data_IF_217589907786
#
_entry.id   IF_217589907786
#
_cell.length_a   1.000
_cell.length_b   1.000
_cell.length_c   1.000
_cell.angle_alpha   90.00
_cell.angle_beta   90.00
_cell.angle_gamma   90.00
#
_symmetry.space_group_name_H-M   'P 1'
#
loop_
_entity.id
_entity.type
_entity.pdbx_description
1 polymer ?
#
# COMPACT_ATOMS: atom_id res chain seq x y z
N UNK A 1 4.95 -9.23 -15.49
CA UNK A 1 4.01 -10.60 -14.85
C UNK A 1 3.46 -10.31 -13.81
N UNK A 2 2.74 -10.94 -13.66
CA UNK A 2 1.03 -10.82 -12.80
C UNK A 2 1.52 -12.50 -11.84
N UNK A 3 1.59 -12.55 -10.33
CA UNK A 3 2.07 -13.53 -9.50
C UNK A 3 1.18 -13.15 -8.11
N UNK A 4 0.51 -13.59 -7.81
CA UNK A 4 -0.23 -13.52 -6.85
C UNK A 4 -0.54 -14.60 -5.72
N UNK A 5 -0.04 -14.72 -4.79
CA UNK A 5 -0.66 -16.04 -4.18
C UNK A 5 -2.39 -15.99 -3.61
N UNK A 6 -2.59 -17.82 -3.60
CA UNK A 6 -4.05 -17.82 -2.97
C UNK A 6 -4.60 -16.73 -1.69
N UNK A 7 -3.73 -17.07 -0.82
CA UNK A 7 -4.35 -16.25 0.76
C UNK A 7 -4.36 -15.14 0.30
N UNK A 8 -3.82 -14.19 -0.65
CA UNK A 8 -3.92 -12.79 -1.11
C UNK A 8 -5.44 -12.60 -0.71
N UNK A 9 -5.58 -11.16 0.04
CA UNK A 9 -6.95 -10.86 0.14
C UNK A 9 -7.60 -10.16 -1.16
N UNK A 10 -8.55 -10.95 -1.99
CA UNK A 10 -9.22 -10.81 -3.02
C UNK A 10 -10.59 -10.06 -2.97
N UNK A 11 -11.07 -9.37 -3.68
CA UNK A 11 -12.74 -9.24 -4.14
C UNK A 11 -12.89 -9.57 -5.46
N UNK A 12 -14.25 -9.83 -5.80
CA UNK A 12 -14.84 -10.11 -7.31
C UNK A 12 -15.66 -9.29 -8.11
N UNK A 13 -15.35 -8.41 -8.53
CA UNK A 13 -15.74 -7.83 -9.54
C UNK A 13 -15.28 -7.15 -10.96
N UNK A 14 -15.78 -8.45 -11.79
CA UNK A 14 -15.38 -8.78 -13.36
C UNK A 14 -15.77 -7.25 -13.87
N UNK A 15 -16.50 -6.73 -13.35
CA UNK A 15 -17.23 -5.42 -14.65
C UNK A 15 -15.63 -4.27 -14.25
N UNK A 16 -15.73 -3.95 -12.84
CA UNK A 16 -14.77 -3.03 -12.10
C UNK A 16 -13.12 -3.50 -13.21
N UNK A 17 -12.65 -4.87 -12.92
CA UNK A 17 -11.41 -5.42 -13.76
C UNK A 17 -11.43 -5.33 -15.03
N UNK A 18 -12.40 -5.54 -15.48
CA UNK A 18 -12.24 -5.57 -17.34
C UNK A 18 -11.90 -3.79 -16.95
N UNK A 19 -12.92 -3.12 -16.79
CA UNK A 19 -12.59 -1.04 -16.97
C UNK A 19 -11.12 -0.76 -16.62
N UNK A 20 -10.65 -1.29 -15.44
CA UNK A 20 -9.47 -0.97 -14.82
C UNK A 20 -8.25 -1.46 -15.89
N UNK A 21 -8.42 -2.49 -16.08
CA UNK A 21 -7.29 -3.62 -17.25
C UNK A 21 -6.97 -2.54 -18.14
N UNK A 22 -8.24 -2.18 -19.24
CA UNK A 22 -8.61 -1.60 -20.31
C UNK A 22 -8.15 -0.32 -19.82
N UNK A 23 -8.28 0.55 -18.93
CA UNK A 23 -8.13 1.89 -18.61
C UNK A 23 -6.28 1.47 -18.98
N UNK A 24 -5.63 1.07 -17.60
CA UNK A 24 -4.37 1.16 -17.67
C UNK A 24 -3.74 0.92 -19.14
N UNK A 25 -4.43 -0.38 -19.52
CA UNK A 25 -3.79 -0.50 -21.27
C UNK A 25 -3.96 0.33 -22.37
N UNK A 26 -4.85 1.56 -22.38
CA UNK A 26 -5.15 2.45 -23.29
C UNK A 26 -4.27 3.83 -22.90
N UNK A 27 -3.62 3.42 -21.41
CA UNK A 27 -2.61 4.77 -21.07
C UNK A 27 -1.21 4.36 -21.38
N UNK A 28 -1.35 3.29 -21.84
CA UNK A 28 0.13 2.41 -21.88
C UNK A 28 0.75 1.98 -20.18
N UNK A 29 -0.05 1.51 -19.32
CA UNK A 29 0.48 0.94 -18.42
C UNK A 29 1.00 -0.47 -18.51
N UNK A 30 1.72 -1.03 -17.19
CA UNK A 30 1.81 -2.56 -17.46
C UNK A 30 1.98 -2.89 -16.08
N UNK A 31 1.32 -3.92 -15.96
CA UNK A 31 1.25 -4.64 -14.38
C UNK A 31 2.44 -5.37 -14.73
N UNK A 32 3.56 -5.20 -13.53
CA UNK A 32 4.64 -6.35 -12.68
C UNK A 32 4.70 -6.65 -11.11
N UNK A 33 3.77 -7.54 -11.26
CA UNK A 33 3.06 -7.47 -9.37
C UNK A 33 4.12 -8.71 -9.01
N UNK A 34 4.29 -8.83 -7.92
CA UNK A 34 4.73 -10.64 -7.17
C UNK A 34 3.79 -10.35 -5.71
N UNK A 35 2.75 -10.73 -5.51
CA UNK A 35 2.82 -10.96 -3.92
C UNK A 35 2.63 -12.12 -3.24
N UNK A 36 3.27 -12.15 -2.27
CA UNK A 36 3.33 -13.44 -1.35
C UNK A 36 2.33 -14.50 -1.12
N UNK A 37 2.36 -15.57 -0.82
CA UNK A 37 0.70 -16.06 -0.33
C UNK A 37 0.70 -16.07 0.74
N UNK A 38 0.56 -14.54 1.71
CA UNK A 38 0.12 -14.44 2.40
C UNK A 38 -0.97 -14.03 2.83
N UNK A 39 -1.82 -13.77 3.74
CA UNK A 39 -3.34 -13.45 4.09
C UNK A 39 -2.79 -12.07 4.74
N UNK A 40 -2.03 -12.12 5.25
CA UNK A 40 -1.67 -10.34 5.77
C UNK A 40 -0.34 -9.70 5.22
N UNK A 41 -0.52 -8.59 5.18
CA UNK A 41 0.45 -7.71 4.95
C UNK A 41 0.73 -6.28 4.99
N UNK A 42 1.81 -5.78 5.03
CA UNK A 42 1.83 -3.81 4.83
C UNK A 42 2.53 -3.83 3.80
N UNK A 43 1.57 -3.24 2.47
CA UNK A 43 1.87 -2.40 1.43
C UNK A 43 2.22 -1.11 1.46
N UNK A 44 3.54 -0.61 1.15
CA UNK A 44 4.15 -0.38 1.13
C UNK A 44 4.44 0.78 -0.24
N UNK A 45 3.76 1.76 -0.30
CA UNK A 45 3.27 2.67 -1.65
C UNK A 45 4.68 3.40 -1.64
N UNK A 46 5.60 3.74 -2.37
CA UNK A 46 6.36 4.95 -2.49
C UNK A 46 6.90 4.72 -3.79
N UNK A 47 7.01 5.67 -4.48
CA UNK A 47 7.50 7.33 -4.36
C UNK A 47 5.72 7.57 -4.60
N UNK A 48 5.25 8.62 -3.39
CA UNK A 48 3.87 9.28 -3.51
C UNK A 48 3.68 10.89 -3.63
N UNK A 49 4.25 10.88 -5.07
CA UNK A 49 4.88 12.25 -5.55
C UNK A 49 3.16 13.35 -5.50
N UNK A 50 2.15 12.79 -5.92
CA UNK A 50 1.01 13.17 -6.92
C UNK A 50 0.10 12.27 -6.24
N UNK A 51 -1.25 12.67 -6.45
CA UNK A 51 -2.44 11.90 -6.83
C UNK A 51 -2.72 11.22 -8.15
N UNK A 52 -1.85 11.42 -9.07
CA UNK A 52 -1.99 10.38 -9.82
C UNK A 52 -0.95 9.01 -9.70
N UNK A 53 -0.08 8.90 -8.66
CA UNK A 53 0.25 7.57 -8.08
C UNK A 53 -1.13 6.77 -7.62
N UNK A 54 -2.03 7.31 -6.83
CA UNK A 54 -2.64 6.73 -6.29
C UNK A 54 -4.33 6.26 -6.82
N UNK A 55 -3.91 7.33 -8.07
CA UNK A 55 -4.94 6.65 -9.14
C UNK A 55 -4.52 5.74 -9.88
N UNK A 56 -3.60 5.36 -10.10
CA UNK A 56 -2.81 4.37 -10.78
C UNK A 56 -2.64 3.25 -10.20
N UNK A 57 -2.62 3.08 -8.76
CA UNK A 57 -2.91 2.41 -7.74
C UNK A 57 -3.78 1.98 -7.60
N UNK A 58 -4.98 2.37 -7.45
CA UNK A 58 -6.55 1.68 -7.22
C UNK A 58 -6.81 1.16 -8.80
N UNK A 59 -6.20 1.65 -10.02
CA UNK A 59 -6.83 0.95 -11.33
C UNK A 59 -6.01 -0.40 -11.41
N UNK A 60 -4.86 -0.49 -10.39
CA UNK A 60 -3.69 -1.78 -10.58
C UNK A 60 -4.82 -2.76 -9.56
N UNK A 61 -4.77 -2.45 -8.33
CA UNK A 61 -5.77 -2.99 -7.45
C UNK A 61 -7.24 -3.23 -8.08
N UNK A 62 -7.67 -2.93 -7.94
CA UNK A 62 -8.86 -3.37 -9.44
C UNK A 62 -8.53 -4.04 -10.59
N UNK A 63 -7.60 -3.80 -11.07
CA UNK A 63 -7.84 -4.82 -12.69
C UNK A 63 -7.11 -6.04 -12.18
N UNK A 64 -6.56 -6.54 -10.75
CA UNK A 64 -6.13 -7.44 -10.03
C UNK A 64 -7.36 -8.02 -9.24
N UNK A 65 -8.05 -7.57 -9.16
CA UNK A 65 -9.01 -8.11 -7.83
C UNK A 65 -8.97 -7.83 -6.49
N UNK A 66 -7.72 -7.11 -6.17
CA UNK A 66 -7.05 -7.00 -4.83
C UNK A 66 -8.07 -6.31 -4.28
N UNK A 67 -8.08 -6.72 -2.37
CA UNK A 67 -8.38 -6.19 -1.40
C UNK A 67 -7.44 -5.69 -0.65
N UNK A 68 -7.44 -4.37 -1.15
CA UNK A 68 -6.43 -3.50 -0.09
C UNK A 68 -6.89 -2.42 0.41
N UNK A 69 -6.65 -2.26 2.03
CA UNK A 69 -7.04 -1.39 2.57
C UNK A 69 -6.19 -0.29 2.99
N UNK A 70 -6.79 0.78 3.03
CA UNK A 70 -6.18 1.94 3.70
C UNK A 70 -6.64 2.42 4.77
N UNK A 71 -6.18 4.04 5.58
CA UNK A 71 -6.17 4.59 7.07
C UNK A 71 -7.41 5.26 6.40
N UNK A 72 -8.48 5.97 6.99
CA UNK A 72 -9.55 6.48 7.20
C UNK A 72 -9.94 7.12 8.38
N UNK A 73 -10.45 8.17 8.83
CA UNK A 73 -10.64 8.78 9.95
C UNK A 73 -11.90 7.52 10.29
N UNK A 74 -11.90 7.63 11.53
CA UNK A 74 -12.76 6.68 11.95
C UNK A 74 -14.09 7.69 11.96
N UNK A 75 -14.59 9.02 12.00
CA UNK A 75 -15.93 9.56 11.80
C UNK A 75 -16.25 8.82 10.32
N UNK A 76 -15.18 8.55 9.58
CA UNK A 76 -16.26 8.06 8.17
C UNK A 76 -17.41 7.09 8.66
N UNK A 77 -16.97 6.23 9.46
CA UNK A 77 -17.49 5.51 9.29
C UNK A 77 -18.91 5.15 9.97
N UNK A 78 -19.29 6.35 10.86
CA UNK A 78 -20.40 7.06 11.62
C UNK A 78 -21.85 7.10 10.59
N UNK A 79 -21.34 7.40 9.36
CA UNK A 79 -22.18 7.05 8.39
C UNK A 79 -22.60 5.61 7.87
N UNK A 80 -23.64 5.22 7.84
CA UNK A 80 -23.86 3.93 7.73
C UNK A 80 -23.66 3.70 6.34
N UNK A 81 -24.62 3.98 5.32
CA UNK A 81 -24.13 4.09 3.91
C UNK A 81 -22.17 3.79 3.53
N UNK A 82 -21.59 5.31 3.91
CA UNK A 82 -19.98 5.05 3.96
C UNK A 82 -19.30 4.30 4.79
N UNK A 83 -19.50 3.50 6.15
CA UNK A 83 -19.20 2.57 6.83
C UNK A 83 -19.09 1.01 5.97
N UNK A 84 -20.06 1.17 5.40
CA UNK A 84 -20.38 -0.57 4.96
C UNK A 84 -19.27 -0.40 3.92
N UNK A 85 -19.50 0.83 2.74
CA UNK A 85 -18.51 0.92 1.93
C UNK A 85 -17.13 0.52 2.41
N UNK A 86 -16.82 1.69 3.49
CA UNK A 86 -15.65 1.49 3.64
C UNK A 86 -14.92 0.16 4.00
N UNK A 87 -15.97 -0.90 5.39
CA UNK A 87 -16.01 -2.03 5.33
C UNK A 87 -15.58 -2.86 4.48
N UNK A 88 -16.47 -2.71 3.57
CA UNK A 88 -16.32 -3.80 2.34
C UNK A 88 -14.79 -3.62 1.69
N UNK A 89 -13.98 -2.30 1.85
CA UNK A 89 -12.74 -1.84 0.93
C UNK A 89 -11.83 -2.17 1.65
N UNK A 90 -11.66 -3.08 3.33
CA UNK A 90 -10.94 -2.94 4.08
C UNK A 90 -10.59 -1.95 4.66
N UNK A 91 -10.81 -1.07 4.58
CA UNK A 91 -10.15 0.17 5.45
C UNK A 91 -10.21 0.36 6.89
N UNK A 92 -9.20 0.68 7.42
CA UNK A 92 -9.25 0.37 8.60
C UNK A 92 -9.38 1.86 9.57
N UNK A 93 -10.14 2.08 10.69
CA UNK A 93 -10.38 3.71 10.89
C UNK A 93 -9.62 3.37 12.23
N UNK A 94 -9.14 4.92 11.63
CA UNK A 94 -7.89 5.12 12.46
C UNK A 94 -8.49 6.80 13.63
N UNK A 95 -7.94 6.37 14.98
CA UNK A 95 -8.27 8.01 15.67
C UNK A 95 -6.96 8.35 16.11
N UNK A 96 -6.72 9.22 15.36
CA UNK A 96 -4.91 9.81 15.03
C UNK A 96 -4.94 10.92 17.10
N UNK A 97 -5.79 10.84 17.78
CA UNK A 97 -5.72 11.11 19.19
C UNK A 97 -6.43 10.33 20.21
N UNK A 98 -6.55 8.83 19.80
CA UNK A 98 -6.52 7.69 20.52
C UNK A 98 -5.44 7.20 20.91
N UNK A 99 -4.82 6.90 22.21
CA UNK A 99 -4.03 6.49 22.93
C UNK A 99 -3.22 5.21 22.35
N UNK A 100 -1.91 5.25 21.93
CA UNK A 100 -0.94 4.43 21.21
C UNK A 100 -1.06 4.74 19.60
N UNK A 101 -1.78 5.35 19.19
CA UNK A 101 -2.07 6.23 18.05
C UNK A 101 -2.38 5.03 16.66
N UNK A 102 -1.66 5.20 15.37
CA UNK A 102 -2.40 4.33 14.07
C UNK A 102 -1.66 3.19 14.31
N UNK A 103 -0.65 3.14 14.95
CA UNK A 103 0.56 2.00 14.81
C UNK A 103 -0.48 0.48 16.08
N UNK A 104 -0.77 0.83 16.98
CA UNK A 104 -1.20 0.06 18.17
C UNK A 104 -2.91 -0.38 17.69
N UNK A 105 -3.90 0.90 17.00
CA UNK A 105 -4.92 0.25 15.93
C UNK A 105 -4.76 -0.50 14.97
N UNK A 106 -3.92 -0.69 14.20
CA UNK A 106 -3.39 -1.25 13.13
C UNK A 106 -3.10 -2.52 13.26
N UNK A 107 -2.08 -2.65 14.09
CA UNK A 107 -1.42 -4.20 14.84
C UNK A 107 -3.28 -5.11 15.22
N UNK A 108 -3.60 -3.92 16.15
CA UNK A 108 -5.16 -4.62 16.48
C UNK A 108 -6.55 -5.14 15.60
N UNK A 109 -6.12 -4.50 14.09
CA UNK A 109 -6.80 -4.99 12.92
C UNK A 109 -6.06 -5.90 12.26
N UNK A 110 -4.90 -6.49 12.38
CA UNK A 110 -3.95 -7.45 11.97
C UNK A 110 -4.24 -8.59 12.97
N UNK A 111 -4.30 -8.26 14.31
CA UNK A 111 -4.96 -9.77 15.06
C UNK A 111 -6.02 -10.18 14.71
N UNK A 112 -7.24 -9.19 15.05
CA UNK A 112 -8.95 -9.35 14.70
C UNK A 112 -9.49 -9.98 13.15
N UNK A 113 -8.19 -9.75 12.34
CA UNK A 113 -9.21 -10.08 11.11
C UNK A 113 -8.34 -10.88 10.28
N UNK A 114 -8.85 -11.97 9.88
CA UNK A 114 -8.12 -13.49 9.03
C UNK A 114 -7.35 -12.93 7.92
N UNK A 115 -7.65 -11.89 7.26
CA UNK A 115 -7.10 -11.68 6.10
C UNK A 115 -7.01 -10.24 5.96
N UNK A 116 -6.14 -9.06 6.19
CA UNK A 116 -5.73 -7.74 5.99
C UNK A 116 -4.37 -7.20 5.35
N UNK A 117 -4.70 -7.01 3.90
CA UNK A 117 -3.25 -6.51 2.96
C UNK A 117 -3.98 -4.23 3.24
N UNK A 118 -2.90 -4.15 4.05
CA UNK A 118 -2.63 -2.41 4.16
C UNK A 118 -2.16 -1.62 3.49
N UNK A 119 -2.40 -0.56 2.54
CA UNK A 119 -1.50 -0.10 1.92
C UNK A 119 -0.84 1.31 2.86
N UNK A 120 -0.03 2.02 2.59
CA UNK A 120 0.98 2.65 3.82
C UNK A 120 1.80 3.53 2.64
N UNK A 121 2.15 4.70 2.57
CA UNK A 121 3.10 5.84 1.70
C UNK A 121 3.75 6.14 3.15
N UNK A 122 4.81 5.90 3.40
CA UNK A 122 6.33 6.24 4.29
C UNK A 122 6.20 8.01 4.41
N UNK A 123 5.97 8.30 3.40
CA UNK A 123 5.87 10.02 3.63
C UNK A 123 5.40 10.54 3.97
N UNK A 124 3.91 10.12 4.34
CA UNK A 124 2.73 10.60 4.84
C UNK A 124 2.38 11.75 4.02
N UNK A 125 2.89 12.49 3.02
CA UNK A 125 2.51 13.62 2.12
C UNK A 125 2.86 13.64 0.57
N UNK A 126 2.80 14.35 0.06
CA UNK A 126 3.13 14.53 -1.34
C UNK A 126 4.07 15.69 -1.90
N UNK A 127 4.54 15.88 -0.68
CA UNK A 127 6.03 16.76 -1.00
C UNK A 127 6.94 16.02 -0.19
N UNK A 128 8.36 16.60 -0.74
CA UNK A 128 9.55 16.09 -0.54
C UNK A 128 9.83 16.00 1.38
N UNK A 129 10.09 15.00 2.10
CA UNK A 129 10.00 14.38 3.19
C UNK A 129 11.91 14.69 3.22
N UNK A 130 12.45 15.00 4.55
CA UNK A 130 13.82 14.19 4.61
C UNK A 130 13.54 13.16 5.42
N UNK A 131 12.88 12.50 6.00
CA UNK A 131 12.52 11.21 6.90
C UNK A 131 11.47 10.52 6.62
N UNK A 132 11.14 9.12 6.11
CA UNK A 132 10.12 8.44 6.17
C UNK A 132 9.83 8.21 7.66
N UNK A 133 8.35 7.69 7.54
CA UNK A 133 7.21 8.32 8.74
C UNK A 133 7.62 6.28 9.27
N UNK A 134 8.23 5.80 10.38
CA UNK A 134 8.75 4.24 10.76
C UNK A 134 7.46 3.58 11.36
N UNK A 135 6.20 4.43 10.96
CA UNK A 135 5.05 3.50 11.93
C UNK A 135 5.14 2.35 10.66
N UNK A 136 4.62 2.46 9.60
CA UNK A 136 4.68 1.08 8.74
C UNK A 136 5.37 -0.11 9.30
N UNK A 137 7.32 0.07 9.36
CA UNK A 137 7.59 -0.76 10.00
C UNK A 137 7.65 -1.19 11.71
N UNK A 138 7.04 -0.75 12.40
CA UNK A 138 6.85 -0.80 13.70
C UNK A 138 5.43 -1.84 13.01
N UNK A 139 4.50 -1.35 12.52
CA UNK A 139 3.16 -2.52 12.05
C UNK A 139 3.79 -4.06 11.63
N UNK A 140 4.37 -3.38 10.52
CA UNK A 140 4.74 -4.73 10.76
C UNK A 140 5.44 -5.85 11.41
N UNK A 141 5.62 -5.16 12.15
CA UNK A 141 7.37 -5.53 13.18
C UNK A 141 6.03 -6.46 14.43
N UNK A 142 5.22 -5.74 14.89
CA UNK A 142 4.63 -6.04 15.86
C UNK A 142 3.37 -7.18 15.65
N UNK A 143 2.88 -6.77 14.37
CA UNK A 143 2.07 -7.86 13.69
C UNK A 143 2.51 -9.13 12.98
N UNK A 144 3.90 -8.75 13.10
CA UNK A 144 4.51 -10.48 12.34
C UNK A 144 4.08 -10.04 10.67
N UNK A 145 3.72 -9.39 9.81
CA UNK A 145 3.50 -9.21 8.91
C UNK A 145 4.16 -9.30 7.65
N UNK A 146 4.41 -9.30 6.71
CA UNK A 146 5.41 -9.13 5.80
C UNK A 146 5.40 -7.56 5.13
N UNK A 147 6.34 -7.14 4.55
CA UNK A 147 6.55 -5.84 3.91
C UNK A 147 6.52 -5.71 2.56
N UNK A 148 5.92 -5.75 1.48
CA UNK A 148 5.67 -5.73 0.24
C UNK A 148 5.60 -4.41 -0.42
N UNK A 149 7.19 -4.17 -1.00
CA UNK A 149 7.44 -2.81 -1.61
C UNK A 149 6.58 -2.85 -3.36
N UNK A 150 5.47 -1.56 -2.88
CA UNK A 150 4.80 -1.34 -3.97
C UNK A 150 5.12 -0.19 -4.69
N UNK A 151 4.93 0.13 -5.99
CA UNK A 151 5.65 1.39 -7.01
C UNK A 151 4.74 1.39 -7.56
N UNK A 152 4.94 3.00 -8.01
CA UNK A 152 4.23 3.42 -9.71
C UNK A 152 5.82 4.18 -10.39
N UNK A 153 6.46 3.64 -11.64
CA UNK A 153 7.04 3.96 -11.98
C UNK A 153 6.66 4.57 -13.39
N UNK A 154 7.09 6.46 -13.11
CA UNK A 154 6.71 6.87 -14.56
C UNK A 154 7.77 6.45 -15.85
N UNK A 155 8.68 6.40 -15.34
CA UNK A 155 9.58 6.54 -16.94
C UNK A 155 9.57 5.10 -17.73
N UNK A 156 9.26 3.72 -17.10
CA UNK A 156 8.78 2.09 -17.19
C UNK A 156 7.15 2.36 -17.58
N UNK A 157 6.57 3.06 -17.08
CA UNK A 157 4.80 3.51 -17.38
C UNK A 157 4.24 2.04 -16.40
N UNK A 158 5.20 1.33 -15.49
CA UNK A 158 4.85 0.03 -15.02
C UNK A 158 4.50 0.15 -13.08
N UNK A 159 3.20 -0.44 -13.13
CA UNK A 159 2.96 -0.40 -11.63
C UNK A 159 2.96 -1.53 -11.19
N UNK A 160 3.47 -2.01 -10.28
CA UNK A 160 4.71 -3.13 -9.94
C UNK A 160 4.70 -3.15 -8.13
N UNK A 161 5.29 -4.30 -8.12
CA UNK A 161 5.74 -4.93 -6.54
C UNK A 161 7.50 -4.87 -6.61
N UNK A 162 8.62 -4.65 -5.96
CA UNK A 162 9.12 -5.26 -5.56
C UNK A 162 9.81 -6.11 -4.40
N UNK A 163 10.72 -6.02 -3.49
CA UNK A 163 10.85 -6.44 -2.69
C UNK A 163 10.49 -7.10 -1.49
N UNK A 164 10.11 -8.31 -1.13
CA UNK A 164 9.41 -8.44 0.40
C UNK A 164 10.11 -9.11 1.51
N UNK A 165 9.68 -8.01 2.48
CA UNK A 165 10.78 -8.13 3.82
C UNK A 165 10.30 -8.41 4.59
N UNK A 166 10.82 -9.04 5.88
CA UNK A 166 10.23 -8.75 7.22
C UNK A 166 10.92 -8.84 8.14
N UNK A 167 10.18 -7.49 9.04
CA UNK A 167 11.14 -6.33 9.74
C UNK A 167 12.25 -7.69 10.42
N UNK A 168 13.63 -7.61 10.81
CA UNK A 168 14.08 -8.22 11.01
C UNK A 168 14.54 -7.61 12.77
N UNK A 169 14.27 -6.74 13.30
CA UNK A 169 14.31 -5.77 14.40
C UNK A 169 15.39 -4.87 14.01
N UNK A 170 16.33 -4.58 12.48
CA UNK A 170 17.46 -3.73 12.75
C UNK A 170 16.18 -2.26 11.91
N UNK A 171 15.86 -1.30 12.24
CA UNK A 171 15.32 -0.68 11.26
C UNK A 171 16.19 0.15 10.54
N UNK A 172 17.36 0.25 10.68
CA UNK A 172 18.25 1.16 9.98
C UNK A 172 18.60 0.26 8.70
N UNK A 173 19.24 -0.94 8.84
CA UNK A 173 19.29 -2.12 7.97
C UNK A 173 18.37 -2.12 7.06
N UNK A 174 17.00 -2.68 7.31
CA UNK A 174 16.27 -3.14 6.74
C UNK A 174 15.29 -1.63 5.67
N UNK A 175 15.61 -0.49 6.41
CA UNK A 175 15.02 0.52 5.60
C UNK A 175 16.23 1.17 4.32
N UNK A 176 17.66 0.77 4.80
CA UNK A 176 18.15 1.47 3.70
C UNK A 176 18.13 -0.04 2.21
N UNK A 177 17.57 -1.23 2.38
CA UNK A 177 17.44 -2.24 1.60
C UNK A 177 15.69 -1.90 0.60
N UNK A 178 14.90 -1.20 1.99
CA UNK A 178 13.77 -0.58 1.44
C UNK A 178 14.32 0.61 0.34
N UNK A 179 14.92 1.56 0.76
CA UNK A 179 15.48 2.76 0.53
C UNK A 179 16.21 2.80 -1.30
N UNK A 180 17.28 1.78 -1.38
CA UNK A 180 18.19 1.01 -2.32
C UNK A 180 16.99 0.45 -3.86
N UNK A 181 16.16 -0.04 -3.19
CA UNK A 181 15.04 -0.36 -4.33
C UNK A 181 14.06 0.40 -4.64
N UNK A 182 13.82 1.64 -4.02
CA UNK A 182 13.06 2.94 -4.76
C UNK A 182 13.86 3.83 -5.46
N UNK A 183 15.05 3.86 -4.80
CA UNK A 183 16.01 5.02 -5.80
C UNK A 183 15.86 4.56 -7.28
N UNK A 184 15.77 2.91 -7.44
CA UNK A 184 15.76 2.64 -9.50
C UNK A 184 14.00 3.30 -9.54
N UNK A 185 13.55 3.94 -8.81
CA UNK A 185 11.58 3.70 -8.89
C UNK A 185 11.40 5.78 -9.58
N UNK A 186 10.89 5.87 -10.63
CA UNK A 186 10.88 7.39 -11.29
C UNK A 186 9.06 7.73 -11.09
N UNK A 187 9.12 8.74 -10.09
CA UNK A 187 7.95 9.34 -9.78
C UNK A 187 7.40 10.14 -10.77
N UNK A 188 6.02 10.76 -10.53
CA UNK A 188 5.59 11.34 -11.37
C UNK A 188 6.43 12.92 -11.23
N UNK A 189 6.90 13.14 -9.87
CA UNK A 189 7.47 14.33 -9.48
C UNK A 189 8.90 14.42 -8.96
N UNK A 190 9.71 14.55 -9.53
CA UNK A 190 10.77 13.70 -9.00
C UNK A 190 11.31 14.82 -7.96
N UNK A 191 11.17 16.13 -8.15
CA UNK A 191 11.58 16.77 -7.23
C UNK A 191 11.24 16.72 -5.30
N UNK A 192 9.73 16.08 -5.65
CA UNK A 192 8.95 15.50 -4.68
C UNK A 192 9.33 14.69 -3.61
N UNK A 193 10.08 13.53 -4.06
CA UNK A 193 10.66 12.86 -4.01
C UNK A 193 12.18 12.67 -3.05
N UNK A 194 12.31 11.94 -1.97
CA UNK A 194 13.63 11.31 -1.53
C UNK A 194 14.05 10.27 -0.67
N UNK A 195 14.16 9.17 -1.77
CA UNK A 195 14.55 7.69 -1.55
C UNK A 195 15.57 7.46 0.01
N UNK A 196 16.13 8.51 0.21
CA UNK A 196 17.29 8.54 1.14
C UNK A 196 16.89 9.19 2.65
N UNK A 197 15.40 9.07 2.45
CA UNK A 197 14.64 10.26 3.48
C UNK A 197 14.13 9.35 4.41
#
# INVERSE_FOLDING_TARGET
MIDIGPRVPRTTHPVLRRIAARTLAWMGWRLDVHFPDEPKMVVLGAPHTSNWEGVLAVLAVLAMELRIGLFVKHTAFRNPVIGRILRGLDAVPIDRGAPGGVVTQTVEAFRTRPQLAIAIAPEGTRRRVQKWKRGFYLIAQEAGVPIVCAYVDYARKVVGTGPVLRASGDYARDLETIQAFYRGITPKRPGNFNASG
#
